data_IF_226370474963
#
_entry.id   IF_226370474963
#
_cell.length_a   1.000
_cell.length_b   1.000
_cell.length_c   1.000
_cell.angle_alpha   90.00
_cell.angle_beta   90.00
_cell.angle_gamma   90.00
#
_symmetry.space_group_name_H-M   'P 1'
#
loop_
_entity.id
_entity.type
_entity.pdbx_description
1 polymer ?
#
# COMPACT_ATOMS: atom_id res chain seq x y z
N UNK A 1 -23.27 11.70 -61.88
CA UNK A 1 -24.48 10.14 -62.40
C UNK A 1 -25.30 10.63 -61.11
N UNK A 2 -26.23 11.27 -61.08
CA UNK A 2 -27.89 11.53 -60.31
C UNK A 2 -28.45 10.11 -60.21
N UNK A 3 -29.16 10.06 -59.00
CA UNK A 3 -30.32 9.33 -59.03
C UNK A 3 -30.67 9.62 -57.47
N UNK A 4 -31.83 10.20 -57.02
CA UNK A 4 -33.33 10.56 -56.74
C UNK A 4 -33.95 9.59 -55.81
N UNK A 5 -34.99 10.45 -54.94
CA UNK A 5 -35.52 10.23 -54.01
C UNK A 5 -36.68 9.48 -54.38
N UNK A 6 -37.37 8.70 -53.18
CA UNK A 6 -38.76 7.95 -53.56
C UNK A 6 -39.27 8.49 -52.09
N UNK A 7 -40.22 9.27 -52.21
CA UNK A 7 -40.85 9.86 -50.83
C UNK A 7 -42.37 8.83 -50.96
N UNK A 8 -42.69 7.64 -49.90
CA UNK A 8 -43.71 6.99 -49.84
C UNK A 8 -44.66 8.10 -48.47
N UNK A 9 -45.69 8.37 -48.58
CA UNK A 9 -47.04 8.85 -47.71
C UNK A 9 -47.73 8.16 -47.62
N UNK A 10 -48.43 8.12 -46.37
CA UNK A 10 -49.99 8.44 -45.81
C UNK A 10 -50.47 7.00 -45.41
N UNK A 11 -50.62 6.66 -44.12
CA UNK A 11 -51.82 6.15 -43.44
C UNK A 11 -52.13 6.62 -42.01
N UNK A 12 -53.43 7.55 -42.40
CA UNK A 12 -53.91 7.98 -40.97
C UNK A 12 -54.85 6.81 -40.32
N UNK A 13 -54.35 6.16 -39.34
CA UNK A 13 -55.57 5.23 -38.75
C UNK A 13 -56.08 6.19 -37.17
N UNK A 14 -57.39 6.48 -37.59
CA UNK A 14 -58.24 7.12 -36.67
C UNK A 14 -59.17 5.95 -35.78
N UNK A 15 -58.26 6.28 -34.64
CA UNK A 15 -58.92 4.88 -33.53
C UNK A 15 -59.82 5.54 -32.25
N UNK A 16 -60.71 5.14 -32.27
CA UNK A 16 -62.18 5.73 -31.71
C UNK A 16 -61.35 5.67 -29.97
N UNK A 17 -61.24 7.23 -29.11
CA UNK A 17 -61.36 6.83 -27.83
C UNK A 17 -62.32 6.32 -27.13
N UNK A 18 -62.69 5.18 -26.53
CA UNK A 18 -63.55 4.61 -25.15
C UNK A 18 -63.29 4.89 -23.97
N UNK A 19 -64.01 6.23 -24.17
CA UNK A 19 -63.98 6.51 -22.32
C UNK A 19 -64.95 5.98 -21.67
N UNK A 20 -63.48 5.31 -20.40
CA UNK A 20 -64.07 4.39 -19.31
C UNK A 20 -64.23 5.16 -18.56
N UNK A 21 -65.38 5.60 -17.67
CA UNK A 21 -65.13 6.47 -16.24
C UNK A 21 -65.39 5.80 -15.48
N UNK A 22 -63.83 5.96 -15.11
CA UNK A 22 -63.57 4.98 -13.67
C UNK A 22 -64.30 6.23 -12.61
N UNK A 23 -64.59 5.43 -11.36
CA UNK A 23 -64.84 6.48 -10.18
C UNK A 23 -63.52 6.41 -9.48
N UNK A 24 -63.26 8.21 -8.87
CA UNK A 24 -62.47 8.33 -7.63
C UNK A 24 -62.53 7.63 -6.73
N UNK A 25 -61.39 6.76 -6.46
CA UNK A 25 -61.00 6.10 -5.59
C UNK A 25 -59.60 6.59 -4.68
N UNK A 26 -60.30 7.20 -3.52
CA UNK A 26 -59.52 8.14 -2.43
C UNK A 26 -58.21 6.94 -2.05
N UNK A 27 -57.14 7.26 -2.92
CA UNK A 27 -55.60 7.19 -2.85
C UNK A 27 -55.14 7.81 -1.85
N UNK A 28 -54.93 7.53 -0.50
CA UNK A 28 -54.75 8.23 0.48
C UNK A 28 -53.31 7.44 0.77
N UNK A 29 -52.13 7.50 0.02
CA UNK A 29 -50.75 6.83 -0.36
C UNK A 29 -50.30 7.39 1.15
N UNK A 30 -50.59 7.13 2.00
CA UNK A 30 -49.72 7.38 3.53
C UNK A 30 -48.08 6.31 2.72
N UNK A 31 -47.79 7.47 2.84
CA UNK A 31 -46.20 7.75 2.60
C UNK A 31 -45.49 8.31 3.69
N UNK A 32 -45.32 7.22 4.25
CA UNK A 32 -44.46 6.97 5.63
C UNK A 32 -43.17 7.00 5.25
N UNK A 33 -42.35 8.11 5.35
CA UNK A 33 -40.88 8.05 4.71
C UNK A 33 -40.63 6.65 5.46
N UNK A 34 -39.62 5.75 4.54
CA UNK A 34 -38.99 4.96 5.26
C UNK A 34 -37.78 5.34 5.19
N UNK A 35 -37.59 6.15 6.21
CA UNK A 35 -35.66 6.79 6.35
C UNK A 35 -35.65 5.06 6.98
N UNK A 36 -34.42 4.33 6.33
CA UNK A 36 -33.78 3.39 6.29
C UNK A 36 -33.08 3.98 6.69
N UNK A 37 -32.82 4.24 8.00
CA UNK A 37 -31.22 4.77 9.34
C UNK A 37 -30.31 3.64 8.75
N UNK A 38 -29.72 3.85 7.85
CA UNK A 38 -28.18 3.10 7.12
C UNK A 38 -27.50 3.77 8.06
N UNK A 39 -27.66 2.54 9.75
CA UNK A 39 -26.86 2.51 10.73
C UNK A 39 -25.71 1.99 10.23
N UNK A 40 -24.26 3.13 9.76
CA UNK A 40 -23.04 2.70 9.69
C UNK A 40 -22.46 1.78 10.34
N UNK A 41 -22.48 0.30 9.99
CA UNK A 41 -22.07 -0.15 11.40
C UNK A 41 -21.08 -0.11 11.42
N UNK A 42 -20.81 -0.71 12.63
CA UNK A 42 -19.12 -0.09 13.71
C UNK A 42 -18.62 -0.91 13.43
N UNK A 43 -17.53 -1.05 12.97
CA UNK A 43 -16.45 -2.02 12.97
C UNK A 43 -15.95 -3.05 14.37
N UNK A 44 -15.91 -3.83 14.01
CA UNK A 44 -15.33 -4.49 15.51
C UNK A 44 -13.86 -4.87 15.48
N UNK A 45 -13.40 -3.53 15.68
CA UNK A 45 -11.85 -3.47 15.72
C UNK A 45 -10.91 -4.80 16.36
N UNK A 46 -11.53 -5.12 17.52
CA UNK A 46 -11.19 -6.11 18.46
C UNK A 46 -11.15 -7.53 17.99
N UNK A 47 -11.85 -7.94 17.19
CA UNK A 47 -12.08 -8.92 16.45
C UNK A 47 -11.34 -8.95 15.14
N UNK A 48 -11.35 -7.69 14.58
CA UNK A 48 -9.73 -7.87 13.80
C UNK A 48 -8.68 -8.00 14.21
N UNK A 49 -8.49 -7.17 15.09
CA UNK A 49 -7.10 -7.72 15.72
C UNK A 49 -6.87 -8.62 16.48
N UNK A 50 -7.83 -9.44 16.89
CA UNK A 50 -7.93 -10.60 17.47
C UNK A 50 -7.73 -12.45 16.51
N UNK A 51 -7.97 -11.46 15.08
CA UNK A 51 -8.29 -12.77 13.96
C UNK A 51 -7.13 -12.36 13.72
N UNK A 52 -6.42 -11.25 13.26
CA UNK A 52 -5.05 -11.10 12.72
C UNK A 52 -4.20 -11.20 14.07
N UNK A 53 -4.29 -12.03 15.33
CA UNK A 53 -3.14 -12.37 16.29
C UNK A 53 -2.41 -11.37 16.81
N UNK A 54 -2.79 -9.91 16.26
CA UNK A 54 -1.78 -8.74 16.35
C UNK A 54 -2.31 -6.92 16.97
N UNK A 55 -2.06 -6.31 17.52
CA UNK A 55 -2.68 -5.28 17.34
C UNK A 55 -2.06 -4.53 16.91
N UNK A 56 -2.69 -3.67 15.75
CA UNK A 56 -2.29 -2.25 15.28
C UNK A 56 -1.51 -1.43 15.09
N UNK A 57 -0.45 -0.36 14.82
CA UNK A 57 -0.04 0.89 14.58
C UNK A 57 -1.59 1.53 14.30
N UNK A 58 -1.94 2.86 14.78
CA UNK A 58 -3.18 3.35 14.54
C UNK A 58 -2.19 5.10 14.38
N UNK A 59 -3.19 5.48 13.06
CA UNK A 59 -2.77 6.61 12.39
C UNK A 59 -3.72 7.34 11.03
N UNK A 60 -4.67 8.13 12.28
CA UNK A 60 -5.75 8.92 12.05
C UNK A 60 -6.51 7.52 12.18
N UNK A 61 -7.25 7.78 10.68
CA UNK A 61 -8.37 6.30 10.88
C UNK A 61 -7.78 5.03 10.05
N UNK A 62 -6.36 4.90 10.23
CA UNK A 62 -5.57 3.37 9.37
C UNK A 62 -5.01 2.84 10.68
N UNK A 63 -5.83 1.51 10.29
CA UNK A 63 -4.90 0.30 11.61
C UNK A 63 -3.92 -0.69 10.33
N UNK A 64 -2.61 -0.54 10.70
CA UNK A 64 -1.60 -1.18 10.02
C UNK A 64 -1.08 -1.92 11.19
N UNK A 65 -1.09 -3.48 10.43
CA UNK A 65 -0.73 -4.50 11.24
C UNK A 65 0.63 -4.78 10.90
N UNK A 66 1.12 -5.10 11.55
CA UNK A 66 3.24 -5.65 11.01
C UNK A 66 3.21 -6.95 11.31
N UNK A 67 3.89 -7.54 10.35
CA UNK A 67 4.20 -9.00 9.89
C UNK A 67 5.91 -9.01 9.62
N UNK A 68 6.45 -8.94 10.32
CA UNK A 68 7.78 -8.84 10.27
C UNK A 68 8.37 -10.65 10.28
N UNK A 69 9.06 -10.68 9.09
CA UNK A 69 9.78 -11.84 9.03
C UNK A 69 11.40 -12.31 9.98
N UNK A 70 11.11 -12.44 11.61
CA UNK A 70 11.54 -12.39 11.99
C UNK A 70 12.29 -14.62 12.48
N UNK A 71 11.66 -14.51 11.49
CA UNK A 71 11.86 -16.67 10.89
C UNK A 71 12.81 -16.44 9.93
N UNK A 72 13.52 -15.25 9.22
CA UNK A 72 14.51 -15.49 8.48
C UNK A 72 15.88 -15.12 8.41
N UNK A 73 16.81 -15.38 7.97
CA UNK A 73 18.07 -14.90 8.27
C UNK A 73 18.43 -14.57 7.25
N UNK A 74 18.36 -12.96 6.06
CA UNK A 74 18.38 -12.72 4.83
C UNK A 74 19.75 -12.15 4.69
N UNK A 75 20.74 -12.46 4.12
CA UNK A 75 22.14 -11.30 3.56
C UNK A 75 21.76 -10.89 2.15
N UNK A 76 22.66 -9.86 1.99
CA UNK A 76 22.73 -9.37 0.88
C UNK A 76 24.02 -8.50 1.01
N UNK A 77 24.99 -8.86 0.38
CA UNK A 77 26.44 -8.50 -0.16
C UNK A 77 27.15 -8.85 1.11
N UNK A 78 27.11 -10.33 1.89
CA UNK A 78 27.42 -10.19 3.04
C UNK A 78 26.98 -9.39 4.60
N UNK A 79 25.69 -8.38 4.21
CA UNK A 79 25.20 -7.55 5.28
C UNK A 79 23.95 -8.40 5.99
N UNK A 80 23.99 -9.29 7.23
CA UNK A 80 22.44 -9.22 7.54
C UNK A 80 21.65 -8.63 7.93
N UNK A 81 20.39 -8.90 7.02
CA UNK A 81 19.43 -7.76 6.81
C UNK A 81 18.61 -7.77 8.12
N UNK A 82 18.31 -6.88 8.97
CA UNK A 82 17.41 -6.63 10.17
C UNK A 82 15.99 -7.09 9.47
N UNK A 83 14.93 -7.44 10.03
CA UNK A 83 13.81 -7.24 10.10
C UNK A 83 12.86 -5.95 9.33
N UNK A 84 13.18 -4.89 9.99
CA UNK A 84 13.08 -3.60 10.30
C UNK A 84 13.77 -3.01 8.71
N UNK A 85 14.73 -3.47 8.36
CA UNK A 85 14.88 -2.68 6.92
C UNK A 85 14.76 -3.02 5.53
N UNK A 86 14.04 -4.62 5.73
CA UNK A 86 13.77 -4.80 4.16
C UNK A 86 12.87 -5.97 4.16
N UNK A 87 12.45 -6.93 5.95
CA UNK A 87 11.84 -8.37 5.66
C UNK A 87 10.74 -7.91 6.54
N UNK A 88 9.90 -6.58 6.64
CA UNK A 88 8.73 -6.05 7.82
C UNK A 88 7.39 -6.52 6.63
N UNK A 89 7.03 -7.18 6.25
CA UNK A 89 5.45 -7.79 5.83
C UNK A 89 4.73 -7.07 6.78
N UNK A 90 3.22 -6.30 5.93
CA UNK A 90 2.33 -5.55 6.76
C UNK A 90 1.03 -5.34 6.48
N UNK A 91 -0.31 -5.13 6.87
CA UNK A 91 -1.52 -4.69 6.39
C UNK A 91 -1.84 -3.57 7.12
N UNK A 92 -2.81 -2.33 5.85
CA UNK A 92 -3.48 -1.54 6.59
C UNK A 92 -4.77 -1.35 6.15
N UNK A 93 -5.54 -1.38 7.17
CA UNK A 93 -7.08 -1.20 7.05
C UNK A 93 -7.32 -0.04 6.96
N UNK A 94 -8.16 0.60 6.17
CA UNK A 94 -8.46 1.73 6.16
C UNK A 94 -10.03 1.95 6.29
N UNK A 95 -10.98 2.63 7.01
CA UNK A 95 -12.53 2.46 7.05
C UNK A 95 -13.06 2.94 5.88
N UNK A 96 -14.12 2.89 5.13
CA UNK A 96 -14.98 2.95 4.31
C UNK A 96 -16.47 2.82 4.32
N UNK A 97 -16.77 3.26 3.74
CA UNK A 97 -19.13 3.49 3.49
C UNK A 97 -18.91 2.00 3.50
N UNK A 98 -20.21 1.20 4.66
CA UNK A 98 -20.06 -0.28 4.56
C UNK A 98 -18.70 -1.48 4.95
N UNK A 99 -17.61 -0.55 5.17
CA UNK A 99 -16.75 -1.56 5.52
C UNK A 99 -15.19 -1.05 5.26
N UNK A 100 -14.23 -2.09 4.85
CA UNK A 100 -12.60 -1.28 4.72
C UNK A 100 -12.39 -1.50 3.18
N UNK A 101 -11.47 -0.51 3.12
CA UNK A 101 -10.29 -1.52 1.87
C UNK A 101 -9.12 -1.28 2.94
N UNK A 102 -8.33 -2.39 2.48
CA UNK A 102 -7.57 -3.41 2.77
C UNK A 102 -6.14 -2.77 1.97
N UNK A 103 -5.20 -2.59 2.37
CA UNK A 103 -3.57 -2.63 1.17
C UNK A 103 -2.60 -3.39 2.25
N UNK A 104 -1.34 -3.95 1.42
CA UNK A 104 -0.30 -4.65 2.13
C UNK A 104 0.49 -4.79 1.15
N UNK A 105 1.69 -5.44 1.75
CA UNK A 105 2.86 -6.17 1.39
C UNK A 105 3.28 -7.24 2.45
N UNK A 106 3.25 -8.73 1.33
CA UNK A 106 3.87 -9.58 2.34
C UNK A 106 5.34 -9.95 1.85
N UNK A 107 6.08 -10.56 2.86
CA UNK A 107 7.44 -10.58 2.60
C UNK A 107 7.52 -12.34 2.10
N UNK A 108 7.66 -13.04 1.32
CA UNK A 108 7.56 -14.14 1.07
C UNK A 108 9.15 -15.13 0.67
N UNK A 109 9.14 -16.22 1.19
CA UNK A 109 10.45 -17.02 0.23
C UNK A 109 9.63 -17.32 -1.01
N UNK A 110 10.31 -17.89 -2.18
CA UNK A 110 9.50 -18.94 -3.52
C UNK A 110 8.46 -19.59 -3.49
N UNK A 111 8.65 -20.61 -2.37
CA UNK A 111 7.91 -21.94 -1.93
C UNK A 111 7.06 -20.74 -1.46
N UNK A 112 6.77 -20.09 -0.72
CA UNK A 112 5.35 -19.14 -0.19
C UNK A 112 4.34 -19.03 -0.65
N UNK A 113 5.15 -18.09 -2.44
CA UNK A 113 4.20 -17.20 -3.18
C UNK A 113 3.16 -18.25 -3.47
N UNK A 114 2.99 -18.88 -4.46
CA UNK A 114 2.02 -19.87 -4.52
C UNK A 114 0.91 -20.30 -3.57
N UNK A 115 1.16 -20.70 -2.75
CA UNK A 115 -0.05 -21.29 -1.46
C UNK A 115 -0.37 -20.13 -1.02
N UNK A 116 0.22 -18.83 -0.68
CA UNK A 116 -0.06 -17.64 -0.24
C UNK A 116 -1.24 -16.91 -0.77
N UNK A 117 -0.93 -16.74 -2.18
CA UNK A 117 -1.42 -16.04 -3.62
C UNK A 117 -2.78 -16.77 -3.70
N UNK A 118 -2.73 -18.35 -3.61
CA UNK A 118 -4.10 -19.13 -3.65
C UNK A 118 -4.92 -18.69 -2.79
N UNK A 119 -4.37 -18.34 -1.49
CA UNK A 119 -5.72 -18.36 -0.07
C UNK A 119 -5.95 -16.73 -0.12
N UNK A 120 -5.22 -16.05 -0.49
CA UNK A 120 -5.86 -14.50 -0.68
C UNK A 120 -6.78 -14.05 -1.98
N UNK A 121 -6.69 -15.34 -2.89
CA UNK A 121 -7.47 -15.04 -3.79
C UNK A 121 -8.89 -16.15 -3.64
N UNK A 122 -8.59 -17.41 -2.65
CA UNK A 122 -10.01 -17.78 -2.25
C UNK A 122 -10.74 -16.92 -1.72
N UNK A 123 -9.90 -16.10 -0.47
CA UNK A 123 -10.64 -15.41 0.27
C UNK A 123 -11.16 -13.77 -0.54
N UNK A 124 -11.24 -13.81 -1.41
CA UNK A 124 -11.61 -12.77 -2.46
C UNK A 124 -10.58 -11.46 -2.38
N UNK A 125 -9.55 -11.29 -2.20
CA UNK A 125 -8.41 -10.32 -2.00
C UNK A 125 -7.97 -10.56 -3.69
N UNK A 126 -7.17 -8.83 -3.79
CA UNK A 126 -6.44 -8.93 -5.03
C UNK A 126 -5.16 -9.15 -4.63
N UNK A 127 -4.14 -9.68 -5.79
CA UNK A 127 -2.87 -9.45 -5.79
C UNK A 127 -2.46 -8.09 -6.91
N UNK A 128 -1.88 -7.23 -6.46
CA UNK A 128 -1.59 -6.12 -7.51
C UNK A 128 0.18 -6.24 -7.85
N UNK A 129 0.89 -7.14 -7.17
CA UNK A 129 2.02 -7.42 -7.56
C UNK A 129 2.82 -8.22 -6.91
N UNK A 130 3.96 -9.02 -7.67
CA UNK A 130 4.86 -9.96 -7.36
C UNK A 130 6.34 -9.47 -7.22
N UNK A 131 6.93 -8.85 -6.83
CA UNK A 131 8.36 -8.58 -7.19
C UNK A 131 9.15 -9.01 -5.91
N UNK A 132 11.18 -8.58 -6.11
CA UNK A 132 11.86 -8.17 -5.09
C UNK A 132 12.34 -6.89 -4.80
N UNK A 133 12.69 -6.51 -3.87
CA UNK A 133 13.50 -5.42 -3.19
C UNK A 133 14.76 -5.39 -3.03
N UNK A 134 15.10 -6.41 -3.16
CA UNK A 134 16.77 -6.76 -2.72
C UNK A 134 17.28 -7.54 -3.68
N UNK A 135 18.47 -7.17 -4.63
CA UNK A 135 19.10 -8.19 -5.48
C UNK A 135 19.86 -9.00 -4.78
N UNK A 136 20.35 -10.02 -4.98
CA UNK A 136 21.35 -11.06 -3.93
C UNK A 136 21.13 -11.61 -2.66
N UNK A 137 19.90 -11.08 -2.10
CA UNK A 137 19.28 -11.67 -1.45
C UNK A 137 19.18 -13.05 -1.36
N UNK A 138 20.08 -13.54 0.09
CA UNK A 138 20.20 -15.20 0.21
C UNK A 138 19.42 -15.11 1.28
N UNK A 139 18.38 -16.01 1.83
CA UNK A 139 17.90 -16.68 0.84
C UNK A 139 17.32 -15.34 -0.19
N UNK A 140 16.69 -16.07 -1.12
CA UNK A 140 16.14 -14.73 -2.13
C UNK A 140 14.55 -14.48 -1.36
N UNK A 141 14.45 -13.29 -1.62
CA UNK A 141 12.79 -12.73 -0.76
C UNK A 141 12.34 -11.77 -1.99
N UNK A 142 10.55 -12.31 -1.84
CA UNK A 142 9.91 -11.55 -2.76
C UNK A 142 8.90 -11.08 -2.29
N UNK A 143 8.01 -9.78 -2.54
CA UNK A 143 7.10 -9.34 -2.13
C UNK A 143 6.13 -9.23 -2.85
N UNK A 144 4.99 -9.32 -2.00
CA UNK A 144 3.53 -9.61 -2.70
C UNK A 144 2.35 -8.35 -2.31
N UNK A 145 2.30 -7.69 -2.91
CA UNK A 145 1.11 -6.36 -3.11
C UNK A 145 -0.36 -7.39 -2.96
N UNK A 146 -1.11 -6.62 -1.97
CA UNK A 146 -2.19 -6.87 -1.96
C UNK A 146 -3.30 -5.83 -1.68
N UNK A 147 -4.56 -6.15 -2.46
CA UNK A 147 -5.66 -5.19 -2.04
C UNK A 147 -6.99 -6.02 -2.05
N UNK A 148 -8.06 -4.62 -1.72
CA UNK A 148 -9.33 -5.50 -1.75
C UNK A 148 -10.29 -4.60 -0.61
N UNK A 149 -10.83 -4.77 -0.88
CA UNK A 149 -12.23 -3.78 0.17
C UNK A 149 -13.72 -4.65 0.33
N UNK A 150 -14.32 -4.59 1.74
CA UNK A 150 -15.65 -5.34 1.88
C UNK A 150 -15.30 -5.37 3.05
N UNK A 151 -16.00 -6.23 4.09
CA UNK A 151 -16.36 -6.99 5.37
C UNK A 151 -14.74 -7.47 5.75
N UNK A 152 -14.30 -5.91 7.01
CA UNK A 152 -13.05 -6.33 7.69
C UNK A 152 -12.65 -7.47 8.26
N UNK A 153 -14.06 -8.06 8.83
CA UNK A 153 -13.16 -9.54 9.73
C UNK A 153 -13.10 -10.72 8.33
N UNK A 154 -14.08 -10.80 7.00
CA UNK A 154 -13.91 -11.54 5.96
C UNK A 154 -12.50 -11.26 5.20
N UNK A 155 -12.10 -10.17 5.71
CA UNK A 155 -10.38 -9.66 5.25
C UNK A 155 -9.62 -10.43 6.19
N UNK A 156 -9.58 -10.03 7.15
CA UNK A 156 -8.63 -10.71 8.03
C UNK A 156 -8.74 -11.93 8.36
N UNK A 157 -9.91 -12.95 8.26
CA UNK A 157 -9.42 -13.61 7.82
C UNK A 157 -8.77 -14.91 6.99
N UNK A 158 -9.30 -13.83 5.73
CA UNK A 158 -8.33 -14.29 4.23
C UNK A 158 -6.91 -13.96 4.43
N UNK A 159 -6.52 -13.01 5.33
CA UNK A 159 -5.23 -12.28 5.58
C UNK A 159 -4.78 -13.36 6.23
N UNK A 160 -5.24 -14.00 7.53
CA UNK A 160 -4.75 -14.57 8.58
C UNK A 160 -4.60 -16.01 8.22
N UNK A 161 -5.29 -16.71 6.65
CA UNK A 161 -5.29 -17.65 6.52
C UNK A 161 -4.35 -17.93 5.43
N UNK A 162 -4.23 -17.10 5.04
CA UNK A 162 -2.98 -17.06 3.56
C UNK A 162 -1.62 -16.68 4.63
N UNK A 163 -1.30 -16.18 5.30
CA UNK A 163 -0.17 -15.86 5.98
C UNK A 163 0.26 -16.98 6.72
N UNK A 164 -0.80 -18.08 7.22
CA UNK A 164 -0.35 -19.54 8.21
C UNK A 164 -0.33 -19.91 6.47
N UNK A 165 -0.62 -19.75 5.42
CA UNK A 165 0.52 -20.71 4.53
C UNK A 165 1.69 -20.84 4.19
N UNK A 166 2.43 -19.80 5.05
CA UNK A 166 3.90 -19.18 5.12
C UNK A 166 4.16 -19.53 6.32
N UNK A 167 5.54 -19.57 6.21
CA UNK A 167 6.35 -19.64 7.85
C UNK A 167 6.04 -17.98 8.53
N UNK A 168 5.68 -16.89 8.19
CA UNK A 168 5.34 -15.74 8.44
C UNK A 168 4.79 -15.97 9.77
N UNK A 169 5.74 -15.34 11.05
CA UNK A 169 5.33 -15.82 12.45
C UNK A 169 3.59 -14.52 12.68
N UNK A 170 2.64 -14.94 13.27
CA UNK A 170 1.73 -14.68 13.18
C UNK A 170 1.41 -14.18 15.02
N UNK A 171 1.98 -14.81 15.97
CA UNK A 171 2.19 -14.08 16.86
C UNK A 171 3.04 -13.17 17.23
N UNK A 172 2.81 -11.71 17.60
CA UNK A 172 4.07 -10.74 17.95
C UNK A 172 4.65 -10.85 18.92
N UNK A 173 6.07 -10.82 18.70
CA UNK A 173 7.07 -10.65 19.80
C UNK A 173 6.68 -10.04 20.94
N UNK A 174 7.49 -9.99 21.85
CA UNK A 174 7.12 -9.15 23.45
C UNK A 174 8.12 -8.51 22.54
N UNK A 175 7.23 -6.50 23.39
CA UNK A 175 7.99 -5.60 22.85
C UNK A 175 9.04 -5.19 23.15
N UNK A 176 10.88 -5.29 22.88
CA UNK A 176 11.73 -4.97 23.63
C UNK A 176 11.95 -3.42 23.00
N UNK A 177 13.04 -2.99 24.00
CA UNK A 177 12.96 -1.54 23.40
C UNK A 177 14.43 -1.57 22.22
N UNK A 178 14.19 -0.65 21.08
CA UNK A 178 14.54 -0.81 20.42
C UNK A 178 16.30 -0.84 20.59
N UNK A 179 17.12 -1.14 19.79
CA UNK A 179 18.59 -0.76 19.99
C UNK A 179 18.71 0.37 19.45
N UNK A 180 19.94 0.91 20.12
CA UNK A 180 20.51 2.08 19.84
C UNK A 180 20.83 2.51 18.31
N UNK A 181 20.98 3.34 17.61
CA UNK A 181 21.07 3.42 16.35
C UNK A 181 22.73 3.99 16.87
N UNK A 182 23.53 3.64 16.14
CA UNK A 182 25.07 3.72 16.02
C UNK A 182 25.35 4.19 14.53
N UNK A 183 24.60 5.49 14.12
CA UNK A 183 25.13 6.70 13.22
C UNK A 183 24.57 7.98 14.01
N UNK A 184 25.23 9.11 13.12
CA UNK A 184 24.88 10.15 13.56
C UNK A 184 23.36 10.93 13.16
N UNK A 185 22.39 10.73 13.82
CA UNK A 185 21.07 10.55 13.31
C UNK A 185 20.39 11.87 13.25
N UNK A 186 21.02 13.39 13.59
CA UNK A 186 20.58 14.53 13.71
C UNK A 186 21.32 14.96 12.46
N UNK A 187 22.38 14.77 11.94
CA UNK A 187 23.31 14.66 10.80
C UNK A 187 22.50 13.97 9.73
N UNK A 188 21.51 13.06 9.84
CA UNK A 188 20.95 12.22 8.63
C UNK A 188 19.52 12.84 8.66
N UNK A 189 18.81 13.07 10.11
CA UNK A 189 17.95 14.16 10.16
C UNK A 189 17.87 15.49 8.93
N UNK A 190 18.89 16.31 9.44
CA UNK A 190 19.13 17.74 8.76
C UNK A 190 19.20 17.39 7.08
N UNK A 191 19.92 16.24 6.77
CA UNK A 191 20.55 16.05 5.42
C UNK A 191 18.87 15.51 4.67
N UNK A 192 18.50 14.44 5.22
CA UNK A 192 16.96 14.19 4.52
C UNK A 192 16.20 15.00 4.48
N UNK A 193 15.90 15.97 5.66
CA UNK A 193 14.74 17.51 5.49
C UNK A 193 13.62 16.90 6.89
N UNK A 194 13.56 15.77 6.93
CA UNK A 194 12.62 15.21 8.16
C UNK A 194 13.26 14.66 9.54
N UNK A 195 12.75 14.38 10.13
CA UNK A 195 12.99 13.67 11.68
C UNK A 195 12.34 11.96 11.26
N UNK A 196 13.67 11.17 11.57
CA UNK A 196 13.60 9.33 11.71
C UNK A 196 13.05 8.88 12.88
N UNK A 197 12.95 8.24 12.72
CA UNK A 197 12.46 6.96 14.46
C UNK A 197 13.46 5.62 14.18
N UNK A 198 13.84 5.50 15.14
CA UNK A 198 14.38 3.85 15.30
C UNK A 198 13.23 2.75 15.54
N UNK A 199 13.41 2.16 14.38
CA UNK A 199 12.40 1.18 13.98
C UNK A 199 13.27 0.26 13.85
N UNK A 200 13.56 -0.99 15.60
CA UNK A 200 13.88 -2.08 15.66
C UNK A 200 15.56 -2.12 15.28
N UNK A 201 16.27 -1.21 15.40
CA UNK A 201 17.76 -0.70 15.03
C UNK A 201 17.76 -0.31 13.69
N UNK A 202 16.94 -0.14 13.08
CA UNK A 202 17.26 0.88 11.58
C UNK A 202 16.48 1.76 12.00
N UNK A 203 16.89 3.09 11.31
CA UNK A 203 16.51 4.54 11.74
C UNK A 203 16.18 4.69 9.87
N UNK A 204 14.67 5.08 10.10
CA UNK A 204 13.69 4.98 9.23
C UNK A 204 12.76 6.48 9.13
N UNK A 205 12.82 6.67 7.74
CA UNK A 205 12.03 8.30 6.94
C UNK A 205 11.12 7.65 6.42
N UNK A 206 9.77 8.57 6.45
CA UNK A 206 8.52 8.52 5.60
C UNK A 206 8.15 9.98 5.10
N UNK A 207 8.83 10.55 3.76
CA UNK A 207 8.75 11.46 3.37
C UNK A 207 7.40 11.48 2.49
N UNK A 208 6.35 12.18 3.22
CA UNK A 208 5.02 12.02 2.07
C UNK A 208 5.11 12.87 0.82
N UNK A 209 4.62 12.54 -0.05
CA UNK A 209 4.12 13.40 -1.66
C UNK A 209 3.52 14.38 -1.46
N UNK A 210 3.78 15.55 -1.54
CA UNK A 210 2.80 16.60 -1.65
C UNK A 210 1.37 16.48 -2.56
N UNK A 211 1.48 15.69 -3.47
CA UNK A 211 0.01 15.36 -4.35
C UNK A 211 -0.45 14.65 -4.07
N UNK A 212 -1.86 14.59 -3.35
CA UNK A 212 -2.83 13.72 -2.47
C UNK A 212 -2.95 12.10 -3.72
N UNK A 213 -2.71 10.90 -3.00
CA UNK A 213 -2.90 9.85 -3.98
C UNK A 213 -3.78 9.00 -3.45
N UNK A 214 -4.57 8.51 -4.39
CA UNK A 214 -5.88 7.82 -4.48
C UNK A 214 -6.06 6.21 -4.78
N UNK A 215 -6.77 5.30 -4.60
CA UNK A 215 -6.68 4.21 -4.93
C UNK A 215 -8.18 3.85 -5.36
N UNK A 216 -9.21 3.42 -6.07
CA UNK A 216 -10.52 2.97 -5.91
C UNK A 216 -11.24 4.32 -5.52
N UNK A 217 -10.95 5.67 -6.14
CA UNK A 217 -11.63 6.44 -5.29
C UNK A 217 -11.71 6.99 -3.93
N UNK A 218 -10.77 5.78 -3.08
CA UNK A 218 -10.60 6.28 -1.61
C UNK A 218 -8.99 7.02 -1.65
N UNK A 219 -8.97 8.41 -0.70
CA UNK A 219 -7.62 9.04 -0.32
C UNK A 219 -6.91 8.24 0.85
N UNK A 220 -5.77 7.84 0.01
CA UNK A 220 -4.74 6.73 0.77
C UNK A 220 -3.56 7.56 1.84
N UNK A 221 -4.29 8.40 2.71
CA UNK A 221 -3.99 9.31 3.70
C UNK A 221 -4.42 8.78 5.21
N UNK A 222 -3.61 8.47 5.74
CA UNK A 222 -1.94 9.08 6.16
C UNK A 222 -1.26 8.28 5.24
N UNK A 223 -0.46 9.10 4.42
CA UNK A 223 0.57 8.36 3.16
C UNK A 223 1.39 7.82 3.78
N UNK A 224 2.00 7.47 4.72
CA UNK A 224 3.32 6.62 5.47
C UNK A 224 2.59 5.60 5.77
N UNK A 225 0.81 5.65 6.30
CA UNK A 225 0.06 4.45 6.97
C UNK A 225 0.02 3.53 5.75
N UNK A 226 -0.48 3.97 4.72
CA UNK A 226 -0.96 3.36 3.51
C UNK A 226 -0.02 3.09 2.24
N UNK A 227 1.63 3.35 2.61
CA UNK A 227 2.51 2.83 2.22
C UNK A 227 2.96 3.54 0.80
N UNK A 228 2.28 5.02 0.55
CA UNK A 228 2.32 5.67 -0.44
C UNK A 228 3.27 7.09 -0.21
N UNK A 229 4.29 6.89 1.02
CA UNK A 229 5.05 7.76 1.26
C UNK A 229 6.93 6.96 0.79
N UNK A 230 7.65 8.21 0.44
CA UNK A 230 8.93 7.47 0.12
C UNK A 230 9.43 6.82 1.90
N UNK A 231 9.51 5.31 1.61
CA UNK A 231 10.28 4.97 2.68
C UNK A 231 11.96 4.79 2.61
N UNK A 232 12.67 5.57 3.53
CA UNK A 232 14.16 5.25 3.73
C UNK A 232 14.69 4.80 4.64
N UNK A 233 15.33 3.77 4.53
CA UNK A 233 16.05 2.84 5.63
C UNK A 233 17.40 2.90 6.13
N UNK A 234 18.25 3.18 6.89
CA UNK A 234 19.45 2.82 7.66
C UNK A 234 19.52 2.19 8.51
N UNK A 235 19.95 0.65 8.47
CA UNK A 235 20.71 -0.15 9.28
C UNK A 235 22.03 0.19 9.49
N UNK A 236 22.73 0.43 10.84
CA UNK A 236 24.20 0.74 10.87
C UNK A 236 24.94 -0.97 10.84
N UNK A 237 25.88 -0.45 10.21
CA UNK A 237 26.99 -1.87 9.80
C UNK A 237 28.28 -1.25 10.28
N UNK A 238 28.10 -0.74 10.79
CA UNK A 238 29.94 -0.32 12.14
C UNK A 238 30.28 1.27 10.97
N UNK A 239 31.30 1.54 11.67
CA UNK A 239 32.14 2.51 11.17
C UNK A 239 31.66 3.86 10.59
N UNK A 240 30.18 4.18 10.95
CA UNK A 240 29.38 5.15 10.28
C UNK A 240 28.63 4.80 9.30
N UNK A 241 29.12 3.44 8.63
CA UNK A 241 28.73 3.10 7.70
C UNK A 241 27.06 2.40 7.57
N UNK A 242 26.12 2.72 6.84
CA UNK A 242 24.98 1.82 6.87
C UNK A 242 24.14 1.20 5.54
N UNK A 243 23.70 -0.08 5.55
CA UNK A 243 23.03 -0.26 4.39
C UNK A 243 21.75 0.23 4.27
N UNK A 244 21.45 0.63 3.34
CA UNK A 244 20.05 1.34 3.03
C UNK A 244 19.23 0.85 1.76
N UNK A 245 18.03 0.78 2.28
CA UNK A 245 17.46 0.43 1.06
C UNK A 245 15.85 1.01 1.47
N UNK A 246 14.87 1.18 0.50
CA UNK A 246 13.70 1.78 0.61
C UNK A 246 12.68 1.88 -0.40
N UNK A 247 11.75 2.88 -0.36
CA UNK A 247 11.11 2.80 -1.94
C UNK A 247 10.74 4.19 -2.19
N UNK A 248 11.17 4.95 -3.46
CA UNK A 248 10.26 5.70 -3.88
C UNK A 248 9.30 5.82 -4.39
N UNK A 249 8.11 6.44 -4.05
CA UNK A 249 7.03 6.20 -4.88
C UNK A 249 6.74 7.61 -6.01
N UNK A 250 6.55 7.59 -7.17
CA UNK A 250 6.92 8.49 -8.75
C UNK A 250 6.05 8.64 -9.45
N UNK A 251 5.57 9.32 -9.90
CA UNK A 251 5.04 9.15 -11.05
C UNK A 251 6.13 8.90 -12.09
N UNK A 252 5.18 8.67 -13.67
CA UNK A 252 6.74 8.53 -14.65
C UNK A 252 7.63 9.47 -15.13
N UNK A 253 7.18 10.51 -14.85
CA UNK A 253 8.38 11.78 -15.26
C UNK A 253 9.36 11.81 -14.04
N UNK A 254 9.24 11.39 -12.81
CA UNK A 254 10.16 11.35 -11.86
C UNK A 254 11.08 10.09 -11.98
N UNK A 255 10.82 8.98 -12.54
CA UNK A 255 11.18 7.53 -12.62
C UNK A 255 13.17 7.46 -12.81
N UNK A 256 12.81 8.36 -14.00
CA UNK A 256 14.39 8.50 -14.87
C UNK A 256 15.73 9.40 -14.39
N UNK A 257 14.64 10.79 -13.96
CA UNK A 257 15.64 11.68 -13.09
C UNK A 257 15.82 11.04 -11.42
N UNK A 258 15.40 10.18 -10.93
CA UNK A 258 15.56 9.72 -9.92
C UNK A 258 16.53 8.61 -10.01
N UNK A 259 16.43 7.99 -11.21
CA UNK A 259 17.14 6.38 -11.19
C UNK A 259 18.91 7.82 -11.40
N UNK A 260 18.97 8.69 -12.46
CA UNK A 260 20.21 9.34 -12.57
C UNK A 260 20.43 9.61 -11.32
N UNK A 261 19.74 10.38 -10.61
CA UNK A 261 20.41 11.13 -8.89
C UNK A 261 20.94 9.72 -8.07
N UNK A 262 20.27 8.75 -8.03
CA UNK A 262 20.50 7.54 -7.13
C UNK A 262 22.28 7.11 -7.88
N UNK A 263 22.37 6.52 -8.73
CA UNK A 263 23.13 5.87 -9.40
C UNK A 263 24.16 7.08 -9.64
N UNK A 264 24.33 7.83 -9.80
CA UNK A 264 25.19 9.15 -9.77
C UNK A 264 25.91 9.50 -8.44
N UNK A 265 25.20 8.62 -7.65
CA UNK A 265 25.87 8.85 -6.34
C UNK A 265 26.29 6.98 -5.36
N UNK A 266 26.16 6.34 -6.37
CA UNK A 266 26.42 4.81 -5.83
C UNK A 266 25.49 4.28 -5.11
N UNK A 267 24.14 4.52 -5.68
CA UNK A 267 23.16 3.84 -4.62
C UNK A 267 22.26 3.09 -6.23
N UNK A 268 22.54 1.56 -6.00
CA UNK A 268 22.13 0.93 -6.98
C UNK A 268 20.57 0.83 -6.94
N UNK A 269 19.84 0.87 -7.99
CA UNK A 269 18.32 0.68 -8.55
C UNK A 269 18.18 -0.54 -8.37
N UNK A 270 17.18 -1.45 -7.53
CA UNK A 270 16.99 -2.86 -7.47
C UNK A 270 15.92 -3.28 -8.11
N UNK A 271 14.80 -2.99 -7.74
CA UNK A 271 12.97 -2.88 -8.82
C UNK A 271 12.93 -1.56 -9.14
N UNK A 272 11.68 -1.71 -10.02
CA UNK A 272 11.28 -0.63 -10.23
C UNK A 272 9.44 -1.62 -10.97
N UNK A 273 8.63 -1.30 -10.44
CA UNK A 273 7.11 -1.25 -10.29
C UNK A 273 6.33 -0.61 -9.80
N UNK A 274 4.80 -1.48 -9.80
CA UNK A 274 3.69 -0.77 -9.44
C UNK A 274 3.31 -1.55 -8.03
N UNK A 275 2.31 -0.46 -7.55
CA UNK A 275 1.65 -1.68 -6.00
C UNK A 275 0.54 -1.65 -5.89
N UNK A 276 -0.33 -0.73 -7.34
CA UNK A 276 -1.49 -0.43 -7.08
C UNK A 276 -2.47 -0.73 -8.55
N UNK A 277 -3.53 -1.13 -8.59
CA UNK A 277 -3.72 -1.18 -10.28
C UNK A 277 -4.40 -0.02 -10.81
N UNK A 278 -5.11 0.42 -9.76
CA UNK A 278 -6.42 1.93 -10.15
C UNK A 278 -6.05 3.16 -9.44
N UNK A 279 -4.68 3.44 -9.30
CA UNK A 279 -4.54 4.50 -8.07
C UNK A 279 -3.98 5.48 -8.86
N UNK A 280 -4.20 7.14 -8.87
CA UNK A 280 -4.42 8.41 -9.20
C UNK A 280 -3.72 9.09 -8.37
N UNK A 281 -2.66 10.19 -9.05
CA UNK A 281 -1.98 9.70 -10.47
C UNK A 281 -1.53 8.23 -10.66
N UNK A 282 -1.24 7.47 -11.71
CA UNK A 282 -0.12 6.19 -12.11
C UNK A 282 0.88 6.90 -11.78
N UNK A 283 1.11 6.05 -10.34
CA UNK A 283 2.56 5.66 -9.54
C UNK A 283 3.54 4.28 -9.99
N UNK A 284 4.81 4.58 -9.69
CA UNK A 284 5.75 3.41 -10.18
C UNK A 284 6.64 3.49 -8.60
N UNK A 285 6.86 2.24 -8.11
CA UNK A 285 7.73 2.28 -7.00
C UNK A 285 9.01 1.82 -6.93
N UNK A 286 10.17 2.48 -6.57
CA UNK A 286 11.33 2.01 -7.37
C UNK A 286 12.44 1.70 -5.86
N UNK A 287 12.55 0.51 -5.85
CA UNK A 287 13.56 0.15 -4.82
C UNK A 287 15.36 0.43 -4.72
N UNK A 288 16.05 0.25 -3.82
CA UNK A 288 17.46 0.77 -3.93
C UNK A 288 17.87 0.48 -2.79
N UNK A 289 19.45 -0.08 -3.27
CA UNK A 289 20.63 -0.36 -2.06
C UNK A 289 21.78 0.04 -2.86
N UNK A 290 22.16 0.21 -0.99
CA UNK A 290 23.91 0.50 -0.79
C UNK A 290 24.43 0.40 0.22
N UNK A 291 25.59 0.18 0.76
CA UNK A 291 26.36 -0.02 1.72
C UNK A 291 27.23 0.98 1.79
N UNK A 292 27.23 1.96 2.81
CA UNK A 292 28.70 2.97 2.41
C UNK A 292 28.41 3.98 3.87
N UNK A 293 29.32 5.19 3.99
CA UNK A 293 29.26 6.00 4.68
C UNK A 293 27.38 6.76 4.78
N UNK A 294 26.97 6.72 5.81
CA UNK A 294 25.58 6.98 6.19
C UNK A 294 25.21 8.10 5.33
N UNK A 295 26.02 9.56 5.91
CA UNK A 295 26.04 10.69 5.21
C UNK A 295 25.91 10.84 4.19
N UNK A 296 27.16 10.38 3.46
CA UNK A 296 27.49 10.26 2.01
C UNK A 296 25.94 9.62 1.14
N UNK A 297 25.64 8.68 1.46
CA UNK A 297 23.90 7.62 1.31
C UNK A 297 23.02 8.65 1.26
N UNK A 298 22.72 9.50 2.75
CA UNK A 298 21.96 9.94 3.29
C UNK A 298 21.40 11.10 2.01
N UNK A 299 23.01 12.06 1.45
CA UNK A 299 23.23 13.24 0.52
C UNK A 299 22.69 12.41 -0.75
N UNK A 300 23.21 11.32 -0.86
CA UNK A 300 22.36 10.82 -2.51
C UNK A 300 20.95 10.57 -2.20
N UNK A 301 20.57 10.17 -1.32
CA UNK A 301 19.04 10.13 -1.09
C UNK A 301 18.19 11.48 -1.18
N UNK A 302 18.75 12.36 -0.32
CA UNK A 302 18.54 13.91 -0.60
C UNK A 302 17.95 14.58 -2.30
N UNK A 303 19.72 13.93 -2.78
CA UNK A 303 19.51 14.58 -4.39
C UNK A 303 18.20 13.56 -5.20
N UNK A 304 17.66 12.71 -4.83
CA UNK A 304 16.70 11.95 -5.37
C UNK A 304 15.53 12.24 -5.05
N UNK A 305 15.55 12.53 -4.19
CA UNK A 305 14.07 13.40 -3.44
C UNK A 305 13.92 14.61 -3.75
N UNK A 306 14.91 15.01 -4.22
CA UNK A 306 14.82 16.84 -4.84
C UNK A 306 14.44 16.56 -6.28
N UNK A 307 14.51 15.19 -6.95
CA UNK A 307 13.66 14.77 -8.45
C UNK A 307 12.45 14.77 -8.10
N UNK A 308 11.75 14.63 -6.75
CA UNK A 308 10.19 14.18 -6.68
C UNK A 308 9.40 15.36 -6.02
N UNK A 309 8.14 15.14 -6.34
CA UNK A 309 6.88 15.91 -5.87
C UNK A 309 7.37 16.00 -3.70
N UNK A 310 8.30 15.64 -3.30
CA UNK A 310 8.45 15.23 -2.01
C UNK A 310 9.19 16.18 -1.68
N UNK A 311 8.64 17.42 -0.83
CA UNK A 311 8.47 18.56 -0.40
C UNK A 311 9.70 18.47 0.95
N UNK A 312 10.58 19.32 1.48
CA UNK A 312 11.13 19.77 2.43
C UNK A 312 10.05 20.28 3.06
N UNK A 313 9.46 20.25 4.28
CA UNK A 313 8.92 20.31 5.13
C UNK A 313 8.85 21.80 5.47
#
# INVERSE_FOLDING_TARGET
MTIRSAIVASGVAISAAMVINVPAADWTILTEPFIASAHAQTIDWQKVDDTLGRKPAVSGDVRRYGFPRSDLTVTVDGVAIKPALALGGWVAFKPMHGGAMVMGDLVLLDTEIRPVMAKLTEGGLEITAVHNHLLRANPATFYMHVGGQGDPLKIAAALHDALAASKTPLTASPASSPPAIDLDTAQLDQVIGVKGKNNGGVYAFAVPRRDPVNEAGMALSPAGAMGVAQGINFQPTGGGKAAITGDFVLTGEEVNPVIKALLSNGIEVTALHSHMLEEQPRLFFMHFWANDNAVKLAKGIRAALDKTASGKS
#
